data_IF_648493021471
#
_entry.id   IF_648493021471
#
_cell.length_a   1.000
_cell.length_b   1.000
_cell.length_c   1.000
_cell.angle_alpha   90.00
_cell.angle_beta   90.00
_cell.angle_gamma   90.00
#
_symmetry.space_group_name_H-M   'P 1'
#
loop_
_entity.id
_entity.type
_entity.pdbx_description
1 polymer ?
#
# COMPACT_ATOMS: atom_id res chain seq x y z
N UNK A 1 3.43 -22.92 9.72
CA UNK A 1 3.53 -23.42 8.36
C UNK A 1 2.53 -22.52 7.43
N UNK A 2 3.13 -21.97 6.59
CA UNK A 2 2.88 -20.95 5.64
C UNK A 2 2.27 -21.79 3.73
N UNK A 3 1.63 -22.10 3.69
CA UNK A 3 0.91 -22.26 2.88
C UNK A 3 -0.28 -21.72 2.15
N UNK A 4 -0.37 -21.05 0.92
CA UNK A 4 -1.04 -20.89 0.13
C UNK A 4 -2.56 -22.30 -0.31
N UNK A 5 -3.78 -22.09 -0.05
CA UNK A 5 -4.36 -23.07 -0.55
C UNK A 5 -4.61 -23.77 -1.87
N UNK A 6 -3.69 -23.46 -2.68
CA UNK A 6 -3.88 -23.86 -3.79
C UNK A 6 -1.82 -24.29 -4.68
N UNK A 7 -1.82 -25.61 -3.49
CA UNK A 7 -0.53 -25.90 -3.71
C UNK A 7 -0.14 -27.16 -4.43
N UNK A 8 0.39 -26.81 -6.05
CA UNK A 8 0.14 -28.12 -6.87
C UNK A 8 1.81 -28.22 -6.76
N UNK A 9 2.50 -29.59 -6.42
CA UNK A 9 3.91 -30.02 -5.93
C UNK A 9 4.54 -29.70 -7.52
N UNK A 10 5.60 -29.87 -7.70
CA UNK A 10 6.33 -29.30 -8.63
C UNK A 10 6.21 -30.47 -10.11
N UNK A 11 5.88 -29.70 -10.90
CA UNK A 11 5.70 -30.81 -12.29
C UNK A 11 7.13 -31.27 -12.45
N UNK A 12 7.54 -30.72 -12.65
CA UNK A 12 9.15 -31.30 -13.05
C UNK A 12 9.82 -32.14 -11.57
N UNK A 13 10.43 -33.14 -11.32
CA UNK A 13 10.99 -33.83 -10.41
C UNK A 13 12.96 -32.79 -10.41
N UNK A 14 13.13 -32.02 -11.78
CA UNK A 14 14.02 -31.16 -11.50
C UNK A 14 14.50 -30.16 -10.90
N UNK A 15 12.54 -29.51 -10.88
CA UNK A 15 12.72 -28.23 -10.10
C UNK A 15 12.44 -28.83 -8.18
N UNK A 16 12.77 -29.88 -7.82
CA UNK A 16 12.14 -30.48 -6.16
C UNK A 16 13.87 -29.87 -5.73
N UNK A 17 14.69 -29.75 -6.19
CA UNK A 17 16.00 -29.47 -5.38
C UNK A 17 16.32 -27.97 -5.09
N UNK A 18 15.13 -27.31 -5.95
CA UNK A 18 15.53 -25.76 -6.34
C UNK A 18 14.24 -25.41 -5.25
N UNK A 19 13.15 -25.87 -5.11
CA UNK A 19 12.27 -25.63 -4.31
C UNK A 19 12.87 -26.07 -2.71
N UNK A 20 13.77 -27.63 -2.68
CA UNK A 20 13.77 -27.20 -1.08
C UNK A 20 15.19 -26.08 -0.72
N UNK A 21 16.03 -25.71 -1.33
CA UNK A 21 16.91 -25.02 -1.69
C UNK A 21 15.78 -23.38 -0.89
N UNK A 22 14.88 -23.20 -1.72
CA UNK A 22 13.96 -22.18 -1.99
C UNK A 22 13.60 -22.12 -0.16
N UNK A 23 12.69 -23.29 0.09
CA UNK A 23 12.16 -23.48 1.22
C UNK A 23 13.21 -22.89 2.49
N UNK A 24 14.54 -23.60 2.47
CA UNK A 24 15.80 -23.33 3.45
C UNK A 24 16.34 -21.82 3.29
N UNK A 25 16.11 -21.09 2.73
CA UNK A 25 16.22 -19.86 2.38
C UNK A 25 15.19 -18.84 3.12
N UNK A 26 13.71 -19.54 2.38
CA UNK A 26 12.32 -18.32 3.03
C UNK A 26 12.90 -18.87 4.66
N UNK A 27 13.37 -19.66 5.50
CA UNK A 27 12.84 -19.99 6.32
C UNK A 27 14.25 -19.13 7.08
N UNK A 28 15.41 -19.17 6.80
CA UNK A 28 16.14 -18.46 7.36
C UNK A 28 16.03 -16.97 7.10
N UNK A 29 15.39 -16.36 6.00
CA UNK A 29 14.89 -14.94 5.80
C UNK A 29 13.80 -14.67 6.84
N UNK A 30 12.98 -15.84 7.04
CA UNK A 30 11.65 -15.46 8.59
C UNK A 30 12.55 -15.13 9.64
N UNK A 31 13.46 -16.04 10.03
CA UNK A 31 14.43 -15.87 11.22
C UNK A 31 15.25 -14.54 11.57
N UNK A 32 15.57 -14.49 10.52
CA UNK A 32 16.40 -12.86 10.44
C UNK A 32 15.27 -11.94 10.63
N UNK A 33 14.03 -12.00 10.35
CA UNK A 33 12.83 -10.78 10.18
C UNK A 33 12.25 -11.22 11.92
N UNK A 34 12.17 -12.74 12.41
CA UNK A 34 11.71 -12.32 13.73
C UNK A 34 12.71 -12.33 15.16
N UNK A 35 14.36 -12.45 14.88
CA UNK A 35 14.87 -12.25 15.59
C UNK A 35 15.23 -10.28 15.78
N UNK A 36 14.67 -9.69 17.18
CA UNK A 36 15.55 -8.66 17.45
C UNK A 36 16.16 -8.65 18.46
N UNK A 37 17.48 -9.25 19.29
CA UNK A 37 18.10 -9.19 19.63
C UNK A 37 19.14 -8.81 18.95
N UNK A 38 19.58 -8.23 17.57
CA UNK A 38 20.41 -7.43 17.02
C UNK A 38 20.05 -6.77 16.26
N UNK A 39 20.05 -5.53 15.07
CA UNK A 39 19.70 -4.95 14.39
C UNK A 39 19.86 -6.12 12.69
N UNK A 40 19.32 -5.64 11.84
CA UNK A 40 19.35 -6.77 10.72
C UNK A 40 20.78 -5.99 9.68
N UNK A 41 22.07 -6.77 9.41
CA UNK A 41 22.76 -6.50 8.85
C UNK A 41 22.68 -6.83 7.40
N UNK A 42 23.53 -5.89 6.56
CA UNK A 42 23.32 -5.89 4.75
C UNK A 42 23.89 -6.95 4.49
N UNK A 43 24.96 -7.36 5.19
CA UNK A 43 25.51 -8.73 4.30
C UNK A 43 24.86 -9.91 4.58
N UNK A 44 24.12 -10.21 5.93
CA UNK A 44 23.13 -11.37 6.14
C UNK A 44 22.10 -11.04 5.06
N UNK A 45 21.36 -10.32 4.40
CA UNK A 45 20.90 -9.84 3.61
C UNK A 45 20.59 -10.06 1.68
N UNK A 46 21.94 -9.35 1.56
CA UNK A 46 22.72 -9.70 0.02
C UNK A 46 22.75 -11.31 0.17
N UNK A 47 23.32 -11.88 1.19
CA UNK A 47 24.07 -13.13 0.76
C UNK A 47 23.15 -14.48 0.54
N UNK A 48 21.59 -13.97 1.41
CA UNK A 48 20.50 -14.55 1.09
C UNK A 48 20.04 -14.25 0.11
N UNK A 49 20.08 -12.86 -0.71
CA UNK A 49 19.64 -12.75 -1.56
C UNK A 49 20.29 -13.53 -2.71
N UNK A 50 21.39 -13.39 -2.57
CA UNK A 50 22.29 -14.33 -3.41
C UNK A 50 22.01 -15.32 -3.45
N UNK A 51 22.34 -16.14 -3.06
CA UNK A 51 21.22 -17.68 -2.77
C UNK A 51 19.77 -18.04 -3.71
N UNK A 52 19.39 -16.75 -3.63
CA UNK A 52 17.86 -17.02 -4.38
C UNK A 52 18.34 -16.92 -5.08
N UNK A 53 18.98 -15.64 -6.07
CA UNK A 53 19.64 -15.18 -7.57
C UNK A 53 20.18 -16.65 -8.14
N UNK A 54 20.96 -17.21 -7.52
CA UNK A 54 21.31 -18.48 -8.08
C UNK A 54 20.52 -19.73 -8.02
N UNK A 55 19.35 -19.79 -7.67
CA UNK A 55 18.26 -20.99 -7.93
C UNK A 55 17.19 -19.84 -9.22
N UNK A 56 17.32 -18.71 -8.86
CA UNK A 56 16.91 -18.71 -10.36
C UNK A 56 17.58 -18.78 -11.59
N UNK A 57 18.40 -18.70 -11.67
CA UNK A 57 19.39 -19.01 -13.30
C UNK A 57 19.48 -20.66 -12.91
N UNK A 58 19.28 -21.31 -12.03
CA UNK A 58 19.13 -22.80 -12.99
C UNK A 58 17.41 -23.13 -13.04
N UNK A 59 17.00 -22.09 -12.37
CA UNK A 59 15.38 -22.16 -12.89
C UNK A 59 15.16 -21.63 -14.17
N UNK A 60 15.13 -20.56 -14.70
CA UNK A 60 15.39 -20.12 -15.60
C UNK A 60 16.17 -21.34 -16.89
N UNK A 61 17.10 -21.84 -16.41
CA UNK A 61 17.78 -22.91 -17.61
C UNK A 61 16.92 -23.62 -17.44
N UNK A 62 16.17 -24.41 -16.45
CA UNK A 62 15.22 -25.70 -16.81
C UNK A 62 14.09 -25.46 -17.62
N UNK A 63 13.43 -24.17 -17.37
CA UNK A 63 11.97 -23.79 -17.70
C UNK A 63 11.96 -23.19 -18.96
N UNK A 64 13.14 -23.19 -20.39
CA UNK A 64 13.30 -22.74 -21.31
C UNK A 64 12.27 -23.09 -22.17
N UNK A 65 11.51 -23.47 -22.29
CA UNK A 65 10.16 -24.14 -23.04
C UNK A 65 8.59 -23.83 -22.59
N UNK A 66 8.79 -23.97 -20.84
CA UNK A 66 7.60 -23.93 -20.07
C UNK A 66 7.71 -22.59 -18.79
N UNK A 67 8.02 -21.67 -19.28
CA UNK A 67 8.13 -20.65 -19.03
C UNK A 67 6.87 -20.17 -18.06
N UNK A 68 5.49 -20.61 -18.39
CA UNK A 68 4.30 -20.06 -17.80
C UNK A 68 3.53 -20.97 -16.64
N UNK A 69 4.45 -21.86 -16.49
CA UNK A 69 3.87 -23.03 -15.86
C UNK A 69 4.54 -22.68 -14.37
N UNK A 70 3.00 -22.37 -13.44
CA UNK A 70 3.12 -21.86 -12.50
C UNK A 70 2.63 -23.57 -11.48
N UNK A 71 3.60 -23.33 -10.70
CA UNK A 71 3.66 -24.58 -9.18
C UNK A 71 3.95 -24.06 -7.66
N UNK A 72 4.61 -24.72 -7.23
CA UNK A 72 4.84 -24.60 -5.46
C UNK A 72 6.12 -23.90 -5.60
N UNK A 73 7.49 -24.07 -6.81
CA UNK A 73 8.34 -23.48 -6.96
C UNK A 73 8.07 -21.96 -6.38
N UNK A 74 7.17 -21.73 -7.65
CA UNK A 74 6.91 -20.04 -7.92
C UNK A 74 6.15 -19.18 -6.58
N UNK A 75 5.44 -19.67 -6.02
CA UNK A 75 5.02 -19.60 -4.70
C UNK A 75 5.61 -18.77 -3.70
N UNK A 76 6.80 -19.95 -3.27
CA UNK A 76 8.07 -20.18 -2.74
C UNK A 76 8.98 -19.36 -2.81
N UNK A 77 8.93 -18.97 -4.41
CA UNK A 77 10.11 -17.73 -4.85
C UNK A 77 9.84 -16.63 -4.53
N UNK A 78 8.04 -16.47 -5.12
CA UNK A 78 7.31 -14.70 -4.52
C UNK A 78 7.98 -14.78 -3.19
N UNK A 79 7.40 -15.70 -2.12
CA UNK A 79 7.60 -15.49 -0.75
C UNK A 79 9.03 -15.03 -0.34
N UNK A 80 10.21 -15.71 -1.10
CA UNK A 80 11.45 -15.34 -0.91
C UNK A 80 11.66 -14.16 -1.22
N UNK A 81 11.22 -13.64 -2.74
CA UNK A 81 11.34 -12.10 -3.21
C UNK A 81 10.60 -10.70 -2.35
N UNK A 82 9.82 -11.54 -1.80
CA UNK A 82 9.06 -10.34 -0.73
C UNK A 82 9.35 -10.18 0.41
N UNK A 83 10.44 -11.35 1.02
CA UNK A 83 10.69 -11.18 1.77
C UNK A 83 12.25 -10.70 2.09
N UNK A 84 13.10 -10.57 0.67
CA UNK A 84 14.27 -9.78 0.36
C UNK A 84 13.84 -8.40 0.53
N UNK A 85 12.99 -8.05 -0.37
CA UNK A 85 12.19 -6.86 -0.39
C UNK A 85 12.34 -6.18 0.46
N UNK A 86 11.80 -6.55 1.59
CA UNK A 86 10.96 -5.78 2.78
C UNK A 86 12.11 -5.72 3.58
N UNK A 87 13.43 -6.66 3.54
CA UNK A 87 14.15 -6.60 4.08
C UNK A 87 15.52 -5.84 3.83
N UNK A 88 15.49 -5.59 2.21
CA UNK A 88 16.50 -4.16 1.67
C UNK A 88 15.74 -3.34 2.17
N UNK A 89 14.70 -2.89 2.44
CA UNK A 89 13.83 -1.41 3.01
C UNK A 89 14.62 -1.31 4.55
N UNK A 90 14.62 -2.71 5.08
CA UNK A 90 14.92 -2.39 7.11
C UNK A 90 16.15 -2.29 6.78
N UNK A 91 17.25 -2.84 5.71
CA UNK A 91 18.65 -2.33 5.76
C UNK A 91 19.06 -0.61 4.74
N UNK A 92 17.89 -0.15 4.49
CA UNK A 92 18.03 1.37 4.27
C UNK A 92 18.71 1.29 3.01
N UNK A 93 18.43 0.20 1.90
CA UNK A 93 18.30 -0.06 0.29
C UNK A 93 17.31 0.07 -0.62
N UNK A 94 16.64 1.00 -0.53
CA UNK A 94 15.27 1.46 -0.44
C UNK A 94 15.19 1.49 -2.10
N UNK A 95 16.12 2.28 -2.81
CA UNK A 95 16.39 2.71 -4.16
C UNK A 95 17.18 1.77 -5.20
N UNK A 96 17.14 0.38 -4.75
CA UNK A 96 17.92 -0.48 -5.18
C UNK A 96 16.49 -1.41 -6.28
N UNK A 97 17.31 -2.07 -7.10
CA UNK A 97 15.99 -2.96 -8.18
C UNK A 97 15.39 -4.31 -6.99
N UNK A 98 16.16 -4.96 -6.10
CA UNK A 98 15.65 -6.33 -4.79
C UNK A 98 14.69 -5.15 -4.16
N UNK A 99 14.35 -3.83 -3.30
CA UNK A 99 13.73 -3.56 -2.65
C UNK A 99 12.14 -3.29 -3.60
N UNK A 100 11.84 -2.75 -4.78
CA UNK A 100 10.89 -2.61 -5.39
C UNK A 100 9.78 -3.83 -5.47
N UNK A 101 10.30 -5.17 -4.87
CA UNK A 101 9.57 -6.42 -5.46
C UNK A 101 8.03 -6.48 -4.65
N UNK A 102 7.99 -6.24 -3.37
CA UNK A 102 6.96 -6.14 -2.17
C UNK A 102 5.96 -4.89 -3.08
N UNK A 103 6.93 -3.56 -3.14
CA UNK A 103 5.68 -2.71 -3.33
C UNK A 103 5.04 -3.13 -4.92
N UNK A 104 5.73 -3.39 -5.80
CA UNK A 104 5.29 -4.32 -7.23
C UNK A 104 4.17 -5.11 -6.84
N UNK A 105 4.17 -6.12 -6.14
CA UNK A 105 3.42 -6.88 -5.67
C UNK A 105 2.30 -6.87 -5.31
N UNK A 106 2.13 -6.00 -4.29
CA UNK A 106 0.90 -5.31 -3.54
C UNK A 106 0.39 -4.34 -4.23
N UNK A 107 1.43 -3.43 -5.37
CA UNK A 107 0.83 -2.45 -6.10
C UNK A 107 -0.24 -3.05 -6.94
N UNK A 108 -0.30 -4.57 -8.06
CA UNK A 108 -0.54 -5.02 -8.90
C UNK A 108 -2.05 -5.37 -8.51
N UNK A 109 -1.85 -6.13 -7.28
CA UNK A 109 -2.91 -6.32 -5.75
C UNK A 109 -4.03 -5.33 -6.28
N UNK A 110 -3.48 -3.91 -5.92
CA UNK A 110 -4.81 -2.82 -5.62
C UNK A 110 -4.70 -2.68 -7.02
N UNK A 111 -3.94 -2.53 -8.19
CA UNK A 111 -4.77 -2.47 -9.48
C UNK A 111 -6.14 -3.34 -9.56
N UNK A 112 -5.72 -4.89 -9.30
CA UNK A 112 -6.70 -5.67 -10.01
C UNK A 112 -7.70 -5.47 -9.01
N UNK A 113 -7.73 -5.11 -7.71
CA UNK A 113 -8.68 -4.48 -6.78
C UNK A 113 -9.55 -3.54 -7.62
N UNK A 114 -8.76 -2.40 -7.85
CA UNK A 114 -9.38 -1.15 -8.79
C UNK A 114 -10.30 -1.43 -9.90
N UNK A 115 -9.78 -2.01 -10.68
CA UNK A 115 -10.53 -3.23 -11.82
C UNK A 115 -12.00 -3.54 -11.58
N UNK A 116 -11.51 -4.24 -10.21
CA UNK A 116 -12.86 -5.29 -9.96
C UNK A 116 -14.40 -4.13 -9.15
N UNK A 117 -13.31 -3.06 -8.67
CA UNK A 117 -14.18 -2.06 -8.08
C UNK A 117 -15.06 -1.33 -8.71
N UNK A 118 -14.92 -0.93 -9.87
CA UNK A 118 -14.71 -0.32 -11.23
C UNK A 118 -15.21 1.24 -10.45
N UNK A 119 -14.81 1.66 -9.84
CA UNK A 119 -15.21 3.32 -9.05
C UNK A 119 -13.11 3.09 -8.91
N UNK A 120 -13.02 4.39 -9.18
CA UNK A 120 -11.45 4.59 -9.07
C UNK A 120 -11.06 6.50 -9.12
N UNK A 121 -10.58 7.50 -8.37
CA UNK A 121 -10.27 8.32 -8.93
C UNK A 121 -8.72 8.20 -9.63
N UNK A 122 -8.79 9.96 -10.60
CA UNK A 122 -7.35 9.61 -11.45
C UNK A 122 -6.17 9.95 -10.26
N UNK A 123 -6.07 10.70 -9.08
CA UNK A 123 -5.15 10.47 -8.59
C UNK A 123 -4.67 9.32 -8.09
N UNK A 124 -5.43 8.44 -7.85
CA UNK A 124 -4.93 7.33 -7.36
C UNK A 124 -4.03 6.22 -8.52
N UNK A 125 -4.60 6.88 -9.78
CA UNK A 125 -3.99 6.15 -11.29
C UNK A 125 -2.40 6.66 -11.22
N UNK A 126 -2.74 8.22 -11.42
CA UNK A 126 -1.20 9.08 -11.23
C UNK A 126 0.05 8.64 -10.26
N UNK A 127 -0.48 8.72 -9.34
CA UNK A 127 0.48 8.36 -8.14
C UNK A 127 1.01 6.89 -7.95
N UNK A 128 0.23 5.60 -8.89
CA UNK A 128 0.56 4.50 -8.84
C UNK A 128 1.81 4.69 -10.25
N UNK A 129 1.20 5.21 -11.33
CA UNK A 129 2.18 5.18 -12.66
C UNK A 129 3.48 6.17 -12.55
N UNK A 130 3.05 7.54 -11.87
CA UNK A 130 4.48 7.82 -10.72
C UNK A 130 5.36 6.91 -10.11
N UNK A 131 5.28 6.44 -9.48
CA UNK A 131 6.13 5.33 -8.44
C UNK A 131 6.37 3.92 -9.70
N UNK A 132 5.50 3.30 -10.57
CA UNK A 132 6.41 2.31 -11.85
C UNK A 132 7.50 2.72 -12.64
N UNK A 133 7.38 4.19 -12.87
CA UNK A 133 8.41 5.57 -13.34
C UNK A 133 9.33 5.03 -12.21
N UNK A 134 9.45 5.63 -11.13
CA UNK A 134 10.83 5.84 -10.50
C UNK A 134 11.24 4.28 -10.35
N UNK A 135 10.43 2.92 -9.75
CA UNK A 135 10.36 1.54 -9.58
C UNK A 135 11.08 1.21 -11.37
N UNK A 136 11.04 1.46 -12.27
CA UNK A 136 12.01 1.32 -13.68
C UNK A 136 13.06 2.20 -13.57
N UNK A 137 13.20 3.53 -13.30
CA UNK A 137 14.34 4.05 -13.16
C UNK A 137 15.41 3.39 -12.26
N UNK A 138 15.08 2.68 -11.31
CA UNK A 138 15.78 1.72 -9.97
C UNK A 138 16.82 0.61 -10.62
N UNK A 139 15.25 0.03 -11.30
CA UNK A 139 16.14 -1.14 -12.38
C UNK A 139 17.63 -0.89 -13.35
N UNK A 140 17.17 0.46 -14.15
CA UNK A 140 17.51 0.61 -15.29
C UNK A 140 19.04 1.40 -14.44
N UNK A 141 19.25 2.27 -12.98
CA UNK A 141 20.49 2.30 -12.79
C UNK A 141 21.23 1.21 -12.25
N UNK A 142 20.51 -0.16 -11.43
CA UNK A 142 20.86 -1.36 -11.65
C UNK A 142 21.50 -2.29 -12.39
N UNK A 143 21.49 -2.01 -13.70
CA UNK A 143 22.24 -2.84 -14.48
C UNK A 143 23.46 -2.73 -14.39
N UNK A 144 23.98 -3.99 -15.00
CA UNK A 144 25.77 -4.46 -14.01
C UNK A 144 25.80 -4.72 -12.34
N UNK A 145 24.98 -3.99 -11.79
CA UNK A 145 25.25 -4.26 -10.50
C UNK A 145 24.29 -5.52 -10.26
N UNK A 146 22.99 -6.01 -10.60
CA UNK A 146 22.30 -6.96 -10.26
C UNK A 146 22.25 -7.90 -11.69
N UNK A 147 21.62 -9.08 -10.93
CA UNK A 147 21.75 -10.14 -12.35
C UNK A 147 20.19 -9.71 -13.29
N UNK A 148 20.85 -9.94 -14.75
CA UNK A 148 19.55 -9.62 -15.54
C UNK A 148 18.38 -10.40 -15.56
N UNK A 149 18.42 -11.60 -14.92
CA UNK A 149 17.40 -12.34 -14.21
C UNK A 149 16.45 -11.95 -13.49
N UNK A 150 17.17 -11.15 -12.53
CA UNK A 150 15.97 -10.40 -11.33
C UNK A 150 15.43 -9.29 -12.54
N UNK A 151 16.31 -8.45 -13.16
CA UNK A 151 16.11 -7.17 -14.06
C UNK A 151 14.86 -7.85 -14.88
N UNK A 152 14.91 -8.78 -15.20
CA UNK A 152 13.98 -9.45 -16.42
C UNK A 152 12.51 -9.57 -15.44
N UNK A 153 12.48 -10.16 -14.18
CA UNK A 153 11.99 -10.46 -13.60
C UNK A 153 10.37 -9.20 -13.20
N UNK A 154 11.59 -7.92 -12.73
CA UNK A 154 11.17 -7.54 -12.27
C UNK A 154 10.01 -6.37 -13.32
N UNK A 155 11.25 -5.93 -14.55
CA UNK A 155 10.37 -5.20 -15.91
C UNK A 155 8.91 -6.15 -16.22
N UNK A 156 8.77 -7.50 -16.30
CA UNK A 156 8.09 -7.89 -17.02
C UNK A 156 6.65 -7.35 -15.78
N UNK A 157 7.16 -7.77 -14.48
CA UNK A 157 6.10 -7.44 -13.06
C UNK A 157 6.02 -5.80 -13.71
N UNK A 158 6.80 -4.96 -13.77
CA UNK A 158 6.15 -4.09 -14.31
C UNK A 158 5.32 -3.25 -15.36
N UNK A 159 5.26 -4.39 -16.73
CA UNK A 159 4.52 -4.23 -17.80
C UNK A 159 3.32 -4.86 -17.54
N UNK A 160 2.97 -5.84 -16.66
CA UNK A 160 1.60 -6.14 -16.02
C UNK A 160 1.28 -4.74 -15.49
N UNK A 161 1.69 -4.45 -14.28
CA UNK A 161 1.07 -3.18 -13.82
C UNK A 161 0.36 -2.02 -15.20
N UNK A 162 1.59 -1.83 -15.49
CA UNK A 162 1.61 -0.74 -16.83
C UNK A 162 0.11 -0.96 -17.80
N UNK A 163 -0.40 -2.47 -17.91
CA UNK A 163 -0.82 -2.93 -18.62
C UNK A 163 -2.41 -2.68 -17.79
N UNK A 164 -2.39 -2.80 -16.56
CA UNK A 164 -3.94 -2.92 -16.00
C UNK A 164 -4.30 -1.37 -15.53
N UNK A 165 -3.03 -0.50 -15.31
CA UNK A 165 -3.32 0.37 -15.34
C UNK A 165 -3.52 1.61 -16.35
N UNK A 166 -2.84 1.22 -17.83
CA UNK A 166 -3.79 1.76 -19.09
C UNK A 166 -5.20 1.36 -19.38
N UNK A 167 -5.61 0.12 -18.88
CA UNK A 167 -7.13 -0.07 -19.27
C UNK A 167 -7.70 0.37 -18.33
N UNK A 168 -7.09 1.00 -16.77
CA UNK A 168 -7.94 2.22 -15.72
C UNK A 168 -8.57 3.27 -16.10
N UNK A 169 -7.31 3.96 -17.15
CA UNK A 169 -6.94 5.24 -17.33
C UNK A 169 -7.86 5.36 -18.59
N UNK A 170 -7.82 4.32 -19.63
CA UNK A 170 -9.07 4.04 -20.42
C UNK A 170 -10.31 4.05 -19.99
N UNK A 171 -10.97 3.66 -19.15
CA UNK A 171 -11.67 3.83 -18.47
C UNK A 171 -12.64 5.02 -18.15
N UNK A 172 -11.30 6.19 -17.55
CA UNK A 172 -11.95 7.58 -17.28
C UNK A 172 -11.55 8.45 -18.63
N UNK A 173 -11.02 8.05 -19.54
CA UNK A 173 -11.04 8.97 -20.90
C UNK A 173 -11.63 9.54 -21.01
N UNK A 174 -13.47 9.12 -21.52
CA UNK A 174 -14.30 10.01 -21.64
C UNK A 174 -14.52 11.28 -20.55
N UNK A 175 -13.89 11.10 -19.50
CA UNK A 175 -14.77 12.09 -18.32
C UNK A 175 -13.86 13.53 -18.72
N UNK A 176 -15.19 14.70 -19.17
CA UNK A 176 -15.10 15.62 -19.61
C UNK A 176 -14.37 16.57 -18.25
N UNK A 177 -13.82 18.05 -18.37
CA UNK A 177 -13.08 18.77 -17.36
C UNK A 177 -14.45 18.93 -16.25
N UNK A 178 -16.06 18.83 -16.65
CA UNK A 178 -16.53 19.96 -15.83
C UNK A 178 -17.10 18.57 -15.22
N UNK A 179 -17.21 17.21 -15.68
CA UNK A 179 -17.47 15.64 -15.03
C UNK A 179 -16.79 15.51 -14.18
N UNK A 180 -15.61 15.13 -14.15
CA UNK A 180 -14.70 14.75 -13.60
C UNK A 180 -14.56 15.31 -12.31
N UNK A 181 -14.67 16.23 -12.00
CA UNK A 181 -14.90 16.40 -10.31
C UNK A 181 -15.90 15.94 -9.67
N UNK A 182 -17.33 15.89 -10.18
CA UNK A 182 -18.09 15.07 -9.49
C UNK A 182 -18.31 14.23 -9.64
N UNK A 183 -17.73 13.56 -10.61
CA UNK A 183 -16.88 11.74 -10.83
C UNK A 183 -16.15 11.58 -9.72
N UNK A 184 -15.20 12.47 -9.32
CA UNK A 184 -14.20 12.30 -7.91
C UNK A 184 -14.66 12.16 -6.58
N UNK A 185 -16.03 13.68 -6.48
CA UNK A 185 -16.66 13.39 -5.54
C UNK A 185 -17.77 12.69 -5.46
N UNK A 186 -17.93 11.65 -6.20
CA UNK A 186 -19.02 10.61 -5.65
C UNK A 186 -18.26 9.41 -5.33
N UNK A 187 -16.67 9.06 -6.17
CA UNK A 187 -15.98 8.09 -5.37
C UNK A 187 -15.61 8.59 -4.13
N UNK A 188 -15.30 9.84 -3.60
CA UNK A 188 -14.79 9.89 -2.35
C UNK A 188 -15.94 9.91 -1.24
N UNK A 189 -17.34 10.44 -1.22
CA UNK A 189 -18.65 9.81 -0.98
C UNK A 189 -18.54 8.17 -0.91
N UNK A 190 -18.54 7.53 -1.54
CA UNK A 190 -18.63 5.96 -1.37
C UNK A 190 -17.22 5.41 -0.73
N UNK A 191 -16.24 5.52 -0.42
CA UNK A 191 -15.10 5.53 -0.03
C UNK A 191 -15.49 5.50 1.49
N UNK A 192 -15.93 6.81 1.67
CA UNK A 192 -16.30 7.56 2.87
C UNK A 192 -17.56 6.72 3.65
N UNK A 193 -18.22 6.78 3.12
CA UNK A 193 -19.55 5.66 3.28
C UNK A 193 -19.21 4.25 3.77
N UNK A 194 -18.16 3.38 3.01
CA UNK A 194 -17.79 2.30 3.43
C UNK A 194 -17.08 2.14 4.58
N UNK A 195 -15.96 3.55 4.91
CA UNK A 195 -15.29 3.46 6.24
C UNK A 195 -16.43 3.90 7.42
N UNK A 196 -17.15 4.71 7.34
CA UNK A 196 -18.67 5.04 8.23
C UNK A 196 -18.98 3.43 8.41
N UNK A 197 -19.21 2.35 7.47
CA UNK A 197 -19.93 0.97 8.05
C UNK A 197 -19.13 0.62 8.65
N UNK A 198 -17.66 0.32 8.82
CA UNK A 198 -16.64 -0.29 9.70
C UNK A 198 -16.40 0.48 10.95
N UNK A 199 -16.78 1.31 11.43
CA UNK A 199 -16.10 2.54 12.45
C UNK A 199 -17.45 1.20 13.69
N UNK A 200 -16.51 1.67 15.01
CA UNK A 200 -17.39 0.92 16.64
C UNK A 200 -18.35 0.95 16.74
N UNK A 201 -18.48 2.43 16.44
CA UNK A 201 -20.28 3.14 16.36
C UNK A 201 -20.55 3.41 15.24
N UNK A 202 -22.18 3.64 14.78
CA UNK A 202 -22.41 3.68 13.39
C UNK A 202 -22.74 5.71 13.64
N UNK A 203 -21.64 6.42 12.67
CA UNK A 203 -21.90 7.43 12.30
C UNK A 203 -23.22 7.87 12.33
N UNK A 204 -24.24 8.05 12.70
CA UNK A 204 -25.54 8.59 12.02
C UNK A 204 -25.04 9.92 11.26
N UNK A 205 -24.46 11.25 12.21
CA UNK A 205 -24.58 12.51 11.48
C UNK A 205 -23.79 12.59 10.14
N UNK A 206 -22.37 11.89 10.77
CA UNK A 206 -21.47 11.78 9.44
C UNK A 206 -22.22 10.88 7.94
N UNK A 207 -23.13 10.28 8.01
CA UNK A 207 -23.58 9.70 6.95
C UNK A 207 -24.98 10.59 6.30
N UNK A 208 -25.53 10.86 7.34
CA UNK A 208 -26.75 12.28 6.92
C UNK A 208 -25.77 13.43 5.98
N UNK A 209 -24.48 13.91 6.60
CA UNK A 209 -23.30 15.07 5.92
C UNK A 209 -23.51 14.22 4.40
N UNK A 210 -22.60 13.11 4.68
CA UNK A 210 -22.53 12.46 3.28
C UNK A 210 -23.86 12.15 2.76
N UNK A 211 -25.06 11.79 2.97
CA UNK A 211 -26.05 11.93 1.73
C UNK A 211 -27.02 13.54 1.59
N UNK A 212 -26.76 14.58 2.43
CA UNK A 212 -26.71 15.99 2.08
C UNK A 212 -25.66 16.64 0.89
N UNK A 213 -24.51 16.44 0.95
CA UNK A 213 -23.60 16.35 -0.05
C UNK A 213 -23.85 15.09 -1.45
N UNK A 214 -24.40 13.84 -1.29
CA UNK A 214 -24.92 13.09 -2.59
C UNK A 214 -25.61 13.62 -3.13
N UNK A 215 -26.80 14.26 -2.41
CA UNK A 215 -27.93 15.25 -3.16
C UNK A 215 -27.30 16.38 -3.92
N UNK A 216 -26.53 16.83 -3.50
CA UNK A 216 -26.19 18.46 -3.96
C UNK A 216 -25.41 17.70 -5.29
N UNK A 217 -24.48 16.74 -5.00
CA UNK A 217 -23.66 16.30 -6.27
C UNK A 217 -25.02 15.97 -7.27
N UNK A 218 -25.78 15.06 -6.55
CA UNK A 218 -26.52 14.75 -8.05
C UNK A 218 -27.90 15.72 -8.51
N UNK A 219 -28.01 17.17 -7.96
CA UNK A 219 -28.38 18.34 -8.24
C UNK A 219 -27.80 19.11 -9.76
N UNK A 220 -26.74 18.86 -8.96
CA UNK A 220 -25.30 19.43 -10.29
C UNK A 220 -25.41 18.42 -11.54
N UNK A 221 -25.60 17.20 -11.54
CA UNK A 221 -25.69 16.34 -12.47
C UNK A 221 -26.91 16.06 -13.24
N UNK A 222 -27.92 16.65 -12.79
CA UNK A 222 -29.35 16.61 -13.66
C UNK A 222 -29.10 17.69 -14.79
N UNK A 223 -29.08 19.22 -14.95
CA UNK A 223 -28.12 19.80 -16.41
C UNK A 223 -27.90 18.48 -17.25
N UNK A 224 -26.50 17.92 -17.06
CA UNK A 224 -26.18 16.58 -18.32
C UNK A 224 -26.73 15.59 -18.24
N UNK A 225 -28.34 15.66 -18.01
CA UNK A 225 -29.44 13.85 -17.83
C UNK A 225 -28.64 12.86 -17.22
N UNK A 226 -27.62 12.84 -16.51
CA UNK A 226 -27.45 12.14 -15.71
C UNK A 226 -28.61 12.16 -14.33
N UNK A 227 -29.53 11.05 -14.18
CA UNK A 227 -30.50 10.80 -12.93
C UNK A 227 -29.94 9.96 -12.56
N UNK A 228 -30.48 9.64 -11.35
CA UNK A 228 -30.14 8.44 -10.18
C UNK A 228 -31.64 7.34 -10.87
N UNK A 229 -32.45 7.98 -10.46
CA UNK A 229 -33.81 7.30 -10.58
C UNK A 229 -34.55 7.39 -12.23
N UNK A 230 -35.11 6.63 -12.86
CA UNK A 230 -35.88 6.78 -14.03
C UNK A 230 -37.05 6.83 -13.79
N UNK A 231 -37.75 5.83 -12.67
CA UNK A 231 -39.14 5.82 -12.12
C UNK A 231 -39.51 6.92 -11.48
N UNK A 232 -40.88 7.59 -11.18
CA UNK A 232 -41.30 8.02 -10.53
C UNK A 232 -42.13 7.50 -9.13
N UNK A 233 -41.93 6.04 -8.87
CA UNK A 233 -42.66 5.13 -8.02
C UNK A 233 -41.67 5.84 -6.71
N UNK A 234 -42.16 4.89 -5.46
CA UNK A 234 -42.11 4.70 -4.32
C UNK A 234 -40.63 4.44 -3.91
N UNK A 235 -40.07 4.92 -2.89
CA UNK A 235 -38.32 4.65 -2.32
C UNK A 235 -38.18 3.53 -2.86
N UNK A 236 -39.21 2.55 -2.58
CA UNK A 236 -38.78 1.09 -2.21
C UNK A 236 -38.19 1.12 -3.45
N UNK A 237 -39.57 1.22 -5.04
CA UNK A 237 -39.45 0.60 -6.40
C UNK A 237 -38.28 1.25 -6.68
N UNK A 238 -37.94 2.03 -6.22
CA UNK A 238 -36.99 3.23 -7.13
C UNK A 238 -35.47 2.13 -6.45
N UNK A 239 -35.72 1.72 -5.34
CA UNK A 239 -34.51 1.05 -4.79
C UNK A 239 -33.94 -0.54 -5.37
N UNK A 240 -35.30 -1.07 -5.37
CA UNK A 240 -35.43 -1.99 -6.55
C UNK A 240 -34.66 -2.30 -7.72
N UNK A 241 -35.52 -1.07 -8.47
CA UNK A 241 -34.66 -0.84 -9.64
C UNK A 241 -33.51 -0.99 -9.56
N UNK A 242 -32.68 -0.10 -9.03
CA UNK A 242 -31.20 0.46 -8.70
C UNK A 242 -30.80 -1.11 -8.81
N UNK A 243 -30.89 -1.53 -7.96
CA UNK A 243 -30.64 -2.90 -7.16
C UNK A 243 -30.51 -4.03 -8.17
N UNK A 244 -31.54 -4.00 -9.06
CA UNK A 244 -31.29 -5.42 -10.06
C UNK A 244 -30.92 -4.07 -11.16
N UNK A 245 -30.66 -2.79 -11.64
CA UNK A 245 -30.13 -2.16 -12.73
C UNK A 245 -28.27 -2.82 -12.32
N UNK A 246 -28.11 -2.71 -11.09
CA UNK A 246 -26.78 -2.61 -10.85
C UNK A 246 -26.19 -4.27 -10.73
N UNK A 247 -27.31 -5.20 -10.59
CA UNK A 247 -26.83 -6.41 -10.52
C UNK A 247 -26.10 -6.99 -11.95
N UNK A 248 -27.42 -6.33 -13.14
CA UNK A 248 -26.64 -6.71 -14.63
C UNK A 248 -25.58 -6.21 -14.85
N UNK A 249 -25.20 -4.90 -14.50
CA UNK A 249 -23.88 -4.02 -14.94
C UNK A 249 -23.31 -4.96 -14.62
N UNK A 250 -22.69 -5.52 -13.13
CA UNK A 250 -21.35 -6.52 -12.66
C UNK A 250 -21.39 -7.91 -13.03
N UNK A 251 -22.68 -8.44 -13.35
CA UNK A 251 -22.85 -9.57 -13.98
C UNK A 251 -22.41 -9.92 -16.32
N UNK A 252 -22.20 -8.54 -16.31
CA UNK A 252 -22.16 -8.40 -17.77
C UNK A 252 -21.70 -6.78 -17.87
N UNK A 253 -20.16 -6.76 -17.79
CA UNK A 253 -19.08 -5.57 -18.38
C UNK A 253 -19.43 -5.29 -19.71
N UNK A 254 -20.39 -4.05 -20.06
CA UNK A 254 -19.93 -3.83 -21.46
C UNK A 254 -18.82 -3.12 -21.60
N UNK A 255 -18.25 -2.56 -23.37
CA UNK A 255 -17.17 -1.51 -23.50
C UNK A 255 -17.03 -0.55 -22.85
N UNK A 256 -15.94 0.62 -22.96
CA UNK A 256 -16.25 1.71 -21.99
C UNK A 256 -17.22 2.40 -22.24
N UNK A 257 -18.10 2.58 -20.68
CA UNK A 257 -19.58 3.35 -20.64
C UNK A 257 -19.30 4.90 -21.44
N UNK A 258 -20.15 5.16 -21.96
CA UNK A 258 -19.96 6.86 -22.27
C UNK A 258 -19.90 7.61 -20.67
N UNK A 259 -19.36 8.60 -20.67
CA UNK A 259 -18.96 9.40 -19.63
C UNK A 259 -19.90 9.65 -18.77
N UNK A 260 -21.43 9.54 -19.28
CA UNK A 260 -22.54 9.81 -18.46
C UNK A 260 -23.22 8.38 -17.79
N UNK A 261 -22.91 6.97 -18.31
CA UNK A 261 -23.45 6.02 -17.76
C UNK A 261 -22.47 5.66 -16.52
N UNK A 262 -21.09 6.19 -16.77
CA UNK A 262 -19.94 5.79 -15.89
C UNK A 262 -20.46 6.44 -14.39
N UNK A 263 -21.00 7.88 -14.76
CA UNK A 263 -21.37 8.92 -13.44
C UNK A 263 -22.70 8.11 -12.45
N UNK A 264 -23.69 7.95 -13.50
CA UNK A 264 -24.83 7.27 -13.58
C UNK A 264 -24.51 5.99 -12.43
N UNK A 265 -24.33 5.07 -12.84
CA UNK A 265 -23.46 3.99 -12.46
C UNK A 265 -23.09 3.95 -11.02
N UNK A 266 -22.24 5.42 -11.05
CA UNK A 266 -21.76 5.31 -9.77
C UNK A 266 -22.33 5.94 -8.82
N UNK A 267 -23.43 7.00 -9.29
CA UNK A 267 -24.55 7.80 -8.10
C UNK A 267 -25.49 7.28 -8.29
N UNK A 268 -26.14 5.66 -8.87
CA UNK A 268 -26.78 5.14 -8.06
C UNK A 268 -26.37 3.55 -7.15
N UNK A 269 -24.89 3.22 -7.17
CA UNK A 269 -23.86 2.97 -6.06
C UNK A 269 -23.84 3.15 -5.24
N UNK A 270 -23.66 4.65 -4.50
CA UNK A 270 -23.76 5.69 -4.04
C UNK A 270 -24.95 5.61 -2.78
N UNK A 271 -26.51 5.95 -3.75
CA UNK A 271 -27.86 6.29 -3.19
C UNK A 271 -28.15 4.65 -2.42
N UNK A 272 -27.82 3.42 -3.16
CA UNK A 272 -28.00 2.40 -2.81
C UNK A 272 -26.88 2.04 -1.44
N UNK A 273 -25.96 2.18 -1.21
CA UNK A 273 -25.14 1.76 -0.31
C UNK A 273 -25.32 2.99 0.64
N UNK A 274 -25.35 4.06 1.10
CA UNK A 274 -26.40 4.66 1.68
C UNK A 274 -27.59 4.23 2.02
N UNK A 275 -28.78 3.94 1.91
CA UNK A 275 -29.63 2.99 2.50
C UNK A 275 -29.49 1.91 2.75
N UNK A 276 -28.21 0.83 2.43
CA UNK A 276 -27.90 -0.20 2.54
C UNK A 276 -27.27 -0.01 4.50
N UNK A 277 -26.34 0.78 4.40
CA UNK A 277 -25.61 0.88 5.66
C UNK A 277 -26.45 1.58 6.50
N UNK A 278 -27.69 2.51 6.15
CA UNK A 278 -28.67 3.35 7.15
C UNK A 278 -29.27 2.05 8.29
N UNK A 279 -30.03 0.51 7.22
CA UNK A 279 -30.36 -0.04 7.49
C UNK A 279 -29.50 -0.91 8.57
N UNK A 280 -28.39 -1.40 8.47
CA UNK A 280 -27.79 -2.71 8.47
C UNK A 280 -26.39 -2.26 9.75
N UNK A 281 -26.60 -0.76 9.95
CA UNK A 281 -25.86 -0.20 10.77
C UNK A 281 -24.55 -0.61 11.42
N UNK A 282 -23.52 -1.48 10.42
CA UNK A 282 -22.56 -2.06 10.23
C UNK A 282 -22.09 -3.30 11.34
N UNK A 283 -23.82 -3.96 11.10
CA UNK A 283 -24.11 -5.21 11.71
C UNK A 283 -24.13 -6.55 10.25
N UNK A 284 -22.78 -7.14 10.83
CA UNK A 284 -22.53 -8.30 9.81
C UNK A 284 -23.46 -9.36 9.95
N UNK A 285 -23.76 -9.99 8.94
CA UNK A 285 -24.17 -11.87 9.30
C UNK A 285 -23.45 -12.35 9.63
N UNK A 286 -23.80 -13.56 10.62
CA UNK A 286 -22.80 -14.68 11.55
C UNK A 286 -22.01 -15.13 10.66
N UNK A 287 -22.74 -15.70 9.42
CA UNK A 287 -21.50 -16.75 8.55
C UNK A 287 -20.39 -15.86 8.33
N UNK A 288 -20.13 -14.54 7.80
CA UNK A 288 -19.34 -13.79 7.90
C UNK A 288 -18.59 -13.34 8.79
N UNK A 289 -18.91 -12.72 10.25
CA UNK A 289 -18.25 -12.76 11.12
C UNK A 289 -17.25 -12.54 11.30
N UNK A 290 -16.63 -13.72 11.46
CA UNK A 290 -14.90 -14.13 11.77
C UNK A 290 -14.11 -13.49 10.62
N UNK A 291 -14.08 -13.47 9.34
CA UNK A 291 -13.79 -12.72 8.08
C UNK A 291 -13.63 -11.57 8.37
N UNK A 292 -14.72 -10.83 8.93
CA UNK A 292 -14.92 -9.38 8.60
C UNK A 292 -13.72 -9.05 10.54
N UNK A 293 -14.06 -9.68 11.40
CA UNK A 293 -13.16 -9.62 12.56
C UNK A 293 -11.88 -9.83 12.21
N UNK A 294 -11.41 -10.29 11.46
CA UNK A 294 -10.20 -10.67 11.15
C UNK A 294 -9.34 -9.47 10.31
N UNK A 295 -10.09 -8.94 9.03
CA UNK A 295 -9.71 -8.10 8.51
C UNK A 295 -9.75 -6.42 9.04
N UNK A 296 -10.77 -6.62 10.35
CA UNK A 296 -11.03 -5.46 10.85
C UNK A 296 -9.83 -5.37 11.98
N UNK A 297 -9.01 -6.16 12.34
CA UNK A 297 -8.29 -6.66 13.30
C UNK A 297 -6.56 -5.99 12.58
N UNK A 298 -6.48 -6.72 11.31
CA UNK A 298 -5.76 -6.49 10.38
C UNK A 298 -5.73 -5.04 10.22
N UNK A 299 -6.85 -4.17 9.53
CA UNK A 299 -7.20 -3.02 8.98
C UNK A 299 -6.25 -1.77 10.48
N UNK A 300 -6.82 -2.23 11.44
CA UNK A 300 -6.64 -1.56 12.78
C UNK A 300 -5.63 -1.47 13.31
N UNK A 301 -4.75 -2.77 12.95
CA UNK A 301 -2.97 -3.08 13.43
C UNK A 301 -2.52 -1.85 12.83
N UNK A 302 -2.83 -2.05 11.24
CA UNK A 302 -2.04 -1.38 10.13
C UNK A 302 -2.29 -0.19 10.10
N UNK A 303 -3.90 0.96 10.79
CA UNK A 303 -4.08 2.19 10.47
C UNK A 303 -2.79 2.77 11.54
N UNK A 304 -3.13 2.10 13.12
CA UNK A 304 -2.22 2.12 14.27
C UNK A 304 -0.84 2.60 13.96
N UNK A 305 -0.03 1.34 12.96
CA UNK A 305 1.38 1.47 12.98
C UNK A 305 1.46 2.72 11.40
N UNK A 306 0.60 2.68 11.14
CA UNK A 306 0.42 4.46 10.16
C UNK A 306 0.72 5.40 10.87
N UNK A 307 -0.15 5.37 12.18
CA UNK A 307 -0.63 6.90 11.95
C UNK A 307 0.97 6.79 13.24
N UNK A 308 1.65 5.71 14.38
CA UNK A 308 2.13 6.05 15.53
C UNK A 308 3.50 6.25 14.77
N UNK A 309 3.90 6.07 13.64
CA UNK A 309 5.32 5.58 12.93
C UNK A 309 6.02 4.77 13.75
N UNK A 310 5.79 3.63 14.02
CA UNK A 310 6.26 2.49 15.24
C UNK A 310 7.74 2.68 14.86
N UNK A 311 8.62 3.10 16.06
CA UNK A 311 9.85 3.38 16.15
C UNK A 311 10.19 1.42 16.15
N UNK A 312 9.67 0.53 16.36
CA UNK A 312 9.89 -0.63 16.42
C UNK A 312 9.76 -1.43 15.10
N UNK A 313 8.85 -1.34 14.52
CA UNK A 313 8.25 -1.42 13.54
C UNK A 313 9.32 -1.91 12.04
N UNK A 314 9.96 -3.14 12.04
CA UNK A 314 10.36 -3.58 10.61
C UNK A 314 9.31 -3.48 9.71
N UNK A 315 10.37 -3.19 8.20
CA UNK A 315 9.40 -3.49 6.98
C UNK A 315 9.28 -4.81 6.79
N UNK A 316 9.79 -5.95 7.20
CA UNK A 316 9.68 -7.06 7.16
C UNK A 316 8.50 -7.60 8.22
N UNK A 317 8.09 -6.69 8.85
CA UNK A 317 7.00 -7.08 9.49
C UNK A 317 5.51 -7.18 8.25
N UNK A 318 5.58 -6.31 7.97
CA UNK A 318 4.27 -5.95 6.37
C UNK A 318 4.33 -7.31 5.87
N UNK A 319 4.94 -8.16 5.89
CA UNK A 319 4.71 -9.59 5.18
C UNK A 319 3.71 -10.64 6.09
N UNK A 320 3.96 -10.45 7.29
CA UNK A 320 2.96 -11.36 7.79
C UNK A 320 1.04 -10.86 7.84
N UNK A 321 1.44 -9.79 7.53
CA UNK A 321 -0.16 -8.81 7.31
C UNK A 321 -0.33 -9.23 5.79
N UNK A 322 0.74 -9.01 5.09
CA UNK A 322 0.22 -9.38 3.45
C UNK A 322 -0.36 -10.74 3.10
N UNK A 323 0.95 -11.86 3.87
CA UNK A 323 0.23 -13.09 4.16
C UNK A 323 -0.99 -13.58 4.27
N UNK A 324 -1.50 -12.63 5.55
CA UNK A 324 -3.14 -13.11 5.74
C UNK A 324 -4.04 -12.24 4.71
N UNK A 325 -4.02 -11.26 4.46
CA UNK A 325 -4.59 -11.19 3.46
C UNK A 325 -4.75 -11.77 1.87
N UNK A 326 -3.43 -12.22 1.34
CA UNK A 326 -3.46 -12.51 0.77
C UNK A 326 -4.03 -14.18 0.43
N UNK A 327 -4.40 -14.67 1.97
CA UNK A 327 -5.16 -15.73 2.10
C UNK A 327 -6.38 -15.61 1.64
N UNK A 328 -7.08 -14.30 2.52
CA UNK A 328 -8.37 -14.24 2.71
C UNK A 328 -8.84 -13.93 1.52
N UNK A 329 -8.00 -12.91 0.36
CA UNK A 329 -7.99 -12.65 -0.72
C UNK A 329 -8.63 -13.95 -1.79
N UNK A 330 -7.43 -15.04 -1.36
CA UNK A 330 -7.24 -16.38 -2.60
C UNK A 330 -8.53 -17.14 -2.30
N UNK A 331 -9.37 -16.94 -0.57
CA UNK A 331 -10.45 -17.68 -0.55
C UNK A 331 -11.85 -17.25 -1.51
N UNK A 332 -11.78 -16.25 -1.77
CA UNK A 332 -12.69 -15.59 -2.86
C UNK A 332 -13.06 -16.84 -3.88
N UNK A 333 -14.48 -17.07 -3.94
CA UNK A 333 -14.64 -17.51 -5.58
C UNK A 333 -15.61 -17.27 -6.40
N UNK A 334 -15.31 -16.74 -7.45
CA UNK A 334 -15.52 -16.06 -8.92
C UNK A 334 -16.19 -14.17 -7.88
N UNK A 335 -15.09 -13.98 -7.20
CA UNK A 335 -14.64 -12.54 -6.42
C UNK A 335 -15.51 -12.37 -5.76
N UNK A 336 -16.48 -13.67 -4.75
CA UNK A 336 -17.31 -13.72 -3.90
C UNK A 336 -16.78 -14.46 -2.59
N UNK A 337 -16.91 -13.44 -1.66
CA UNK A 337 -17.11 -14.01 -0.04
C UNK A 337 -18.19 -15.17 0.27
N UNK A 338 -17.07 -16.52 0.48
CA UNK A 338 -17.90 -17.44 0.82
C UNK A 338 -18.75 -17.88 2.29
N UNK A 339 -19.49 -17.88 2.87
CA UNK A 339 -20.06 -18.27 4.44
C UNK A 339 -19.25 -19.91 4.69
N UNK A 340 -19.26 -20.33 5.46
CA UNK A 340 -18.75 -21.86 6.26
C UNK A 340 -19.80 -22.97 5.50
N UNK A 341 -20.77 -22.81 4.81
CA UNK A 341 -21.55 -23.71 4.29
C UNK A 341 -21.15 -23.20 2.69
N UNK A 342 -20.13 -22.56 1.66
CA UNK A 342 -20.31 -22.50 0.68
C UNK A 342 -21.09 -21.07 0.15
N UNK A 343 -21.90 -20.78 0.71
CA UNK A 343 -22.71 -20.01 0.13
C UNK A 343 -21.69 -18.04 -0.09
N UNK A 344 -22.17 -17.53 -1.29
CA UNK A 344 -21.81 -16.20 -1.10
C UNK A 344 -22.47 -15.55 -0.56
N UNK A 345 -21.61 -13.98 -0.30
CA UNK A 345 -22.22 -13.37 0.28
C UNK A 345 -22.95 -12.51 -0.29
N UNK A 346 -24.37 -11.48 0.22
CA UNK A 346 -24.80 -10.28 0.01
C UNK A 346 -24.30 -9.17 -0.27
N UNK A 347 -24.65 -8.26 -1.03
CA UNK A 347 -23.94 -7.25 -1.36
C UNK A 347 -23.15 -6.30 -0.66
N UNK A 348 -24.01 -6.69 0.53
CA UNK A 348 -23.98 -5.35 1.72
C UNK A 348 -22.35 -6.09 2.72
N UNK A 349 -22.48 -7.87 2.77
CA UNK A 349 -20.89 -8.13 3.06
C UNK A 349 -20.00 -8.43 2.57
N UNK A 350 -20.61 -8.65 1.21
CA UNK A 350 -19.23 -8.84 -0.04
C UNK A 350 -18.59 -7.13 0.02
N UNK A 351 -19.55 -5.93 0.16
CA UNK A 351 -19.00 -4.25 -0.09
C UNK A 351 -18.03 -3.79 1.37
N UNK A 352 -18.64 -4.46 2.68
CA UNK A 352 -17.47 -4.48 3.69
C UNK A 352 -16.61 -5.33 3.48
N UNK A 353 -16.51 -5.88 3.32
CA UNK A 353 -15.30 -7.21 3.12
C UNK A 353 -14.14 -6.20 2.55
N UNK A 354 -14.63 -6.36 1.06
CA UNK A 354 -13.91 -5.67 0.09
C UNK A 354 -13.03 -4.56 0.44
N UNK A 355 -13.82 -3.68 1.52
CA UNK A 355 -13.47 -2.56 1.44
C UNK A 355 -12.35 -2.25 3.06
N UNK A 356 -12.54 -3.42 3.96
CA UNK A 356 -11.69 -3.73 4.57
C UNK A 356 -10.32 -4.01 4.02
N UNK A 357 -10.45 -5.45 3.17
CA UNK A 357 -8.97 -6.15 2.15
C UNK A 357 -8.56 -4.95 1.67
N UNK A 358 -9.35 -4.26 0.85
CA UNK A 358 -8.50 -3.05 0.25
C UNK A 358 -7.89 -2.04 0.90
N UNK A 359 -8.58 -1.42 2.01
CA UNK A 359 -8.19 -0.57 2.36
C UNK A 359 -6.46 -1.08 3.43
N UNK A 360 -6.46 -2.41 3.76
CA UNK A 360 -5.48 -2.90 4.46
C UNK A 360 -4.36 -2.97 3.51
N UNK A 361 -4.59 -3.64 2.17
CA UNK A 361 -3.38 -3.58 0.56
C UNK A 361 -2.77 -2.22 0.93
N UNK A 362 -3.58 -1.06 0.86
CA UNK A 362 -4.04 -0.01 1.01
C UNK A 362 -3.01 0.86 1.46
N UNK A 363 -2.81 0.27 2.76
CA UNK A 363 -2.19 0.97 3.64
C UNK A 363 -1.02 0.25 4.00
N UNK A 364 -0.58 -1.06 3.52
CA UNK A 364 0.66 -1.99 3.31
C UNK A 364 1.36 -1.34 1.96
N UNK A 365 0.98 -0.72 1.25
CA UNK A 365 1.12 -0.46 0.08
C UNK A 365 2.33 1.34 0.51
N UNK A 366 1.49 2.05 0.86
CA UNK A 366 1.65 3.17 1.97
C UNK A 366 2.99 3.12 2.64
N UNK A 367 2.84 2.17 3.53
CA UNK A 367 3.79 1.92 4.73
C UNK A 367 5.48 1.43 4.11
N UNK A 368 5.05 0.84 3.07
CA UNK A 368 6.30 0.19 2.13
C UNK A 368 6.80 1.55 1.48
N UNK A 369 6.10 1.90 0.33
CA UNK A 369 6.62 3.27 -0.25
C UNK A 369 6.97 4.71 0.39
N UNK A 370 6.69 4.60 1.78
CA UNK A 370 6.97 5.63 2.97
C UNK A 370 8.10 5.07 3.96
N UNK A 371 8.93 4.05 3.26
CA UNK A 371 9.95 3.87 4.41
C UNK A 371 10.98 4.22 4.08
N UNK A 372 11.43 4.96 5.30
CA UNK A 372 12.93 6.04 5.35
C UNK A 372 14.11 5.37 4.44
N UNK A 373 14.50 5.54 3.86
CA UNK A 373 16.26 4.68 3.08
C UNK A 373 16.94 5.02 4.12
N UNK A 374 16.93 4.44 5.92
CA UNK A 374 17.77 4.85 6.43
C UNK A 374 17.74 3.22 7.08
N UNK A 375 19.20 2.29 7.02
CA UNK A 375 19.25 1.22 7.98
C UNK A 375 18.58 1.09 9.40
N UNK A 376 17.64 0.34 10.03
CA UNK A 376 17.48 -0.28 11.56
C UNK A 376 18.38 0.50 12.61
N UNK A 377 19.54 0.44 12.16
CA UNK A 377 20.62 0.96 13.05
C UNK A 377 21.08 2.42 12.93
N UNK A 378 20.52 3.02 12.22
CA UNK A 378 20.31 4.51 12.36
C UNK A 378 19.28 5.37 12.74
N UNK A 379 18.06 4.30 12.73
CA UNK A 379 16.46 4.72 13.18
C UNK A 379 16.69 5.58 14.67
N UNK A 380 17.45 4.87 15.23
CA UNK A 380 17.66 6.07 16.67
C UNK A 380 18.02 7.59 16.62
N UNK A 381 19.00 7.56 15.53
CA UNK A 381 20.04 9.05 15.25
C UNK A 381 18.76 9.52 14.30
N UNK A 382 18.46 8.91 13.09
CA UNK A 382 17.37 9.58 12.36
C UNK A 382 16.02 10.16 13.23
N UNK A 383 15.14 9.59 13.62
CA UNK A 383 14.34 10.36 14.35
C UNK A 383 14.88 11.35 15.29
N UNK A 384 15.65 11.38 16.36
CA UNK A 384 16.25 12.39 17.18
C UNK A 384 16.63 13.72 16.03
N UNK A 385 16.90 13.65 15.25
CA UNK A 385 17.39 14.88 14.03
C UNK A 385 16.08 14.95 13.31
N UNK A 386 15.22 14.19 13.06
CA UNK A 386 14.05 14.72 12.70
C UNK A 386 13.16 15.20 13.19
N UNK A 387 12.95 14.97 15.11
CA UNK A 387 12.02 15.55 15.78
C UNK A 387 12.97 16.95 16.28
N UNK A 388 14.21 17.12 16.01
CA UNK A 388 14.70 18.56 16.17
C UNK A 388 14.81 19.37 14.86
N UNK A 389 14.55 18.92 14.02
CA UNK A 389 13.83 19.73 12.84
C UNK A 389 12.76 20.22 13.03
N UNK A 390 11.49 19.02 13.29
CA UNK A 390 10.56 20.00 13.59
C UNK A 390 10.19 20.94 14.49
N UNK A 391 11.26 21.08 15.82
CA UNK A 391 10.88 21.26 17.17
C UNK A 391 11.80 23.03 16.20
N UNK A 392 12.94 23.18 15.43
CA UNK A 392 13.68 24.05 14.90
C UNK A 392 12.49 24.96 14.03
N UNK A 393 11.44 24.02 12.98
CA UNK A 393 10.89 25.16 12.41
C UNK A 393 9.65 25.35 12.68
N UNK A 394 9.13 24.56 14.08
CA UNK A 394 7.99 25.23 15.09
C UNK A 394 8.24 26.78 15.56
N UNK A 395 9.73 26.71 15.94
CA UNK A 395 10.12 27.99 16.57
C UNK A 395 10.68 29.19 15.66
N UNK A 396 11.01 28.67 14.77
CA UNK A 396 11.15 29.65 13.28
C UNK A 396 9.66 30.03 12.55
N UNK A 397 9.13 29.37 12.59
CA UNK A 397 7.30 29.68 12.44
C UNK A 397 6.11 30.60 13.71
N UNK A 398 6.78 30.15 15.00
CA UNK A 398 6.62 31.40 16.16
C UNK A 398 7.23 32.71 16.05
N UNK A 399 8.15 32.75 14.72
CA UNK A 399 8.72 34.26 14.87
C UNK A 399 9.98 33.84 15.49
N UNK A 400 10.76 32.99 15.79
CA UNK A 400 12.10 32.75 15.94
C UNK A 400 12.22 33.11 17.16
N UNK A 401 13.18 32.99 18.16
CA UNK A 401 13.99 33.31 19.42
C UNK A 401 14.33 34.58 19.37
N UNK A 402 13.91 35.21 21.28
CA UNK A 402 14.49 36.47 21.85
C UNK A 402 15.70 36.84 22.19
N UNK A 403 16.57 35.61 22.34
CA UNK A 403 17.37 35.61 22.52
C UNK A 403 18.83 34.29 21.93
N UNK A 404 19.70 34.49 21.20
CA UNK A 404 20.80 33.24 21.06
C UNK A 404 21.09 32.05 22.18
N UNK A 405 21.03 32.44 23.36
CA UNK A 405 20.67 31.49 23.94
C UNK A 405 19.65 30.46 24.20
N UNK A 406 18.60 30.71 24.17
CA UNK A 406 17.47 30.00 24.08
C UNK A 406 17.76 28.66 23.02
N UNK A 407 18.55 28.78 21.82
CA UNK A 407 18.97 28.23 21.09
C UNK A 407 19.94 27.07 21.30
N UNK A 408 20.84 26.88 22.96
CA UNK A 408 21.94 26.51 23.67
C UNK A 408 21.02 25.03 23.42
N UNK A 409 19.90 24.69 23.82
CA UNK A 409 19.80 22.49 24.29
C UNK A 409 19.51 22.40 22.67
N UNK A 410 19.42 22.59 21.94
CA UNK A 410 19.57 22.43 20.23
C UNK A 410 20.70 22.17 19.77
N UNK A 411 21.54 23.19 20.03
CA UNK A 411 22.94 23.42 19.67
C UNK A 411 23.43 22.26 20.42
N UNK A 412 23.24 21.77 21.48
CA UNK A 412 24.09 20.69 22.40
C UNK A 412 23.80 19.55 21.70
N UNK A 413 22.37 19.11 21.71
CA UNK A 413 21.95 17.87 21.19
C UNK A 413 22.60 17.97 19.55
N UNK A 414 22.38 18.74 18.71
CA UNK A 414 23.11 18.69 17.59
C UNK A 414 24.49 17.94 17.55
N UNK A 415 25.39 18.62 18.35
CA UNK A 415 26.44 18.57 19.04
C UNK A 415 26.86 17.25 19.02
N UNK A 416 25.98 16.92 20.53
CA UNK A 416 25.70 15.51 20.93
C UNK A 416 25.63 14.12 20.18
N UNK A 417 25.14 14.50 18.79
CA UNK A 417 24.94 13.63 17.48
C UNK A 417 26.02 14.20 16.61
N UNK A 418 26.45 15.40 16.35
CA UNK A 418 27.62 15.11 15.73
C UNK A 418 28.89 14.68 15.69
N UNK A 419 29.16 14.25 17.52
CA UNK A 419 30.42 13.53 18.53
C UNK A 419 30.28 12.21 18.10
N UNK A 420 28.82 11.69 17.78
CA UNK A 420 28.72 10.04 17.54
C UNK A 420 29.60 9.66 16.47
N UNK A 421 30.29 10.43 15.48
CA UNK A 421 30.63 10.17 13.49
C UNK A 421 32.17 9.96 14.32
N UNK A 422 32.68 9.14 13.72
CA UNK A 422 33.72 8.74 13.19
C UNK A 422 34.23 9.47 12.13
N UNK A 423 35.27 9.84 11.65
CA UNK A 423 35.89 10.51 10.82
C UNK A 423 34.76 11.27 9.70
N UNK A 424 33.68 11.64 10.19
CA UNK A 424 32.48 12.39 9.72
C UNK A 424 31.77 11.35 9.32
N UNK A 425 31.72 9.94 9.72
CA UNK A 425 30.66 8.60 9.77
C UNK A 425 30.39 8.55 10.87
N UNK A 426 28.99 8.18 10.70
CA UNK A 426 28.25 7.06 11.91
C UNK A 426 28.52 5.78 11.71
N UNK A 427 29.38 5.00 12.38
CA UNK A 427 30.08 4.16 12.46
C UNK A 427 29.29 2.49 13.42
N UNK A 428 29.12 1.49 13.14
CA UNK A 428 28.34 0.41 14.13
C UNK A 428 29.25 -0.39 13.64
N UNK A 429 29.49 -1.33 14.79
CA UNK A 429 30.89 -1.95 15.16
C UNK A 429 31.81 -1.87 14.20
N UNK A 430 32.50 -1.97 13.03
CA UNK A 430 33.32 -1.73 11.96
C UNK A 430 32.97 -1.21 10.47
N UNK A 431 31.27 -1.26 10.31
CA UNK A 431 30.67 -1.07 8.98
C UNK A 431 29.98 0.31 9.21
N UNK A 432 30.48 0.92 7.94
CA UNK A 432 29.42 2.19 7.92
C UNK A 432 28.08 1.62 6.90
N UNK A 433 26.61 1.90 8.24
CA UNK A 433 25.57 1.27 7.78
C UNK A 433 25.13 2.18 6.69
N UNK A 434 24.41 1.24 5.68
CA UNK A 434 23.25 1.90 4.87
C UNK A 434 22.57 3.04 5.00
N UNK A 435 21.68 3.99 4.13
CA UNK A 435 21.28 5.52 4.58
C UNK A 435 21.44 6.32 5.20
N UNK A 436 22.90 5.93 5.97
CA UNK A 436 23.38 7.26 6.17
C UNK A 436 23.53 8.52 5.95
N UNK A 437 23.95 8.70 4.58
CA UNK A 437 23.62 9.96 3.73
C UNK A 437 22.39 10.93 3.96
N UNK A 438 21.40 10.19 4.09
CA UNK A 438 19.99 10.75 4.50
C UNK A 438 20.13 11.12 6.28
N UNK A 439 21.17 10.78 7.35
CA UNK A 439 20.70 10.92 8.43
C UNK A 439 22.08 12.14 8.48
N UNK A 440 23.32 12.05 7.54
CA UNK A 440 24.22 13.29 7.36
C UNK A 440 23.29 14.46 6.84
N UNK A 441 22.46 14.65 5.89
CA UNK A 441 21.98 15.73 5.13
C UNK A 441 20.94 16.23 6.32
N UNK A 442 20.48 15.38 6.71
CA UNK A 442 19.23 15.65 8.39
C UNK A 442 20.18 16.39 8.97
N UNK A 443 20.90 16.15 9.45
CA UNK A 443 22.10 16.84 10.88
C UNK A 443 22.36 18.07 10.13
N UNK A 444 23.06 18.30 8.83
CA UNK A 444 23.14 19.34 8.29
C UNK A 444 22.33 20.57 8.04
N UNK A 445 20.84 20.19 7.99
CA UNK A 445 19.92 20.96 8.12
C UNK A 445 19.61 21.47 9.58
N UNK A 446 19.69 20.65 10.18
CA UNK A 446 19.20 20.57 11.63
C UNK A 446 20.67 22.12 11.91
N UNK A 447 21.84 21.81 11.59
CA UNK A 447 22.69 23.13 12.30
C UNK A 447 22.34 24.12 11.61
N UNK A 448 22.06 24.50 9.71
CA UNK A 448 21.53 25.22 9.01
C UNK A 448 20.74 26.26 9.97
N UNK A 449 19.27 25.60 9.90
CA UNK A 449 18.17 25.70 10.38
C UNK A 449 18.38 26.51 11.93
N UNK A 450 19.34 26.04 12.89
CA UNK A 450 19.89 26.53 14.14
C UNK A 450 20.93 28.00 13.95
N UNK A 451 21.24 27.60 12.89
CA UNK A 451 22.16 29.17 12.53
C UNK A 451 21.46 30.11 11.69
N UNK A 452 20.70 29.71 11.08
CA UNK A 452 19.77 30.87 10.48
C UNK A 452 18.90 31.64 11.71
N UNK A 453 18.23 30.57 12.56
CA UNK A 453 17.39 31.30 14.12
C UNK A 453 18.51 31.93 14.62
N UNK A 454 20.11 31.85 14.71
CA UNK A 454 20.57 32.48 15.30
C UNK A 454 20.70 33.84 15.26
N UNK A 455 21.18 33.74 13.79
CA UNK A 455 21.01 35.34 13.17
C UNK A 455 20.20 35.95 13.20
N UNK A 456 18.77 35.47 12.94
CA UNK A 456 18.11 36.34 12.95
C UNK A 456 17.85 37.23 14.27
N UNK A 457 17.80 35.97 15.30
CA UNK A 457 18.04 37.02 16.82
C UNK A 457 18.97 37.66 17.07
N UNK A 458 19.83 37.46 16.46
CA UNK A 458 21.39 38.97 16.84
C UNK A 458 21.10 39.88 16.17
N UNK A 459 20.53 39.91 14.97
CA UNK A 459 20.23 40.93 14.35
C UNK A 459 18.76 41.99 14.76
N UNK A 460 17.98 40.99 15.73
CA UNK A 460 16.40 41.99 16.36
C UNK A 460 17.17 42.19 17.85
N UNK A 461 18.16 41.89 18.10
CA UNK A 461 18.91 42.43 19.69
C UNK A 461 19.25 43.87 19.17
#
# INVERSE_FOLDING_TARGET
MADSPAVRAPLDPKEQPILDKLLSIRTRLELLRQDRSTYVKSSDVVDLYDEVIEQVVVLDGLRTSNRHELNRVDTVLDDCFQLISLSYLTIGKNHEPPAVYAALSTMKRLLDHLKEATFFSPKDLESIGSRLQEFREYCQRGQGKYSPHLLSLLEARIEICEKILADLELALSQLTPELAPQYDKLVSILRSLSACNTRSKFPNADVEDLLEQLKEVYSTLQPYGIVAFESTGTKEEKLAEMAAKLRLAVEHPEPAPEAKKLIETLLQRCFLWVATIKQKQGKIAEGFRETYDKLLEIRNKLEKLALTHSWSLRETDLYSYQRQLDRIDESRVDGNFLDSLGRPADIYEQRTLLYLLRKSYATIYHLIVSSEPVSEALLPIYNQLTTLRKCLLEVKKSGGVSSPRELYPYSMKLNSIDNMRVDGKFMIDKDIPDGQGSVIQLLEECFELAYELRTEAEDES
#
